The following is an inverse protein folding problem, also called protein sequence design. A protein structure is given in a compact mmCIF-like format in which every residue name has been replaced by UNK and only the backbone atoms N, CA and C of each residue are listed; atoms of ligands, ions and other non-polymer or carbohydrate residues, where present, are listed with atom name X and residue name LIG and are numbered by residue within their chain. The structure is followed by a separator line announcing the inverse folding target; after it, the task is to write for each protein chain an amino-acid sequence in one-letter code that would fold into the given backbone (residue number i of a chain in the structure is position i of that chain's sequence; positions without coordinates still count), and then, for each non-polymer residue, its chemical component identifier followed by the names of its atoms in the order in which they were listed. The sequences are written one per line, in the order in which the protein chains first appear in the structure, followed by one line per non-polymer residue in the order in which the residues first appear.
data_IF_803486517929
#
_entry.id   IF_803486517929
#
_cell.length_a   1.000
_cell.length_b   1.000
_cell.length_c   1.000
_cell.angle_alpha   90.00
_cell.angle_beta   90.00
_cell.angle_gamma   90.00
#
_symmetry.space_group_name_H-M   'P 1'
#
loop_
_entity.id
_entity.type
_entity.pdbx_description
1 polymer ?
#
# COMPACT_ATOMS: atom_id res chain seq x y z
N UNK A 1 0.21 -0.68 34.78
CA UNK A 1 -0.36 -0.93 33.46
C UNK A 1 1.32 -1.25 32.53
N UNK A 2 1.14 -2.68 32.44
CA UNK A 2 2.17 -3.26 31.39
C UNK A 2 1.56 -4.35 30.65
N UNK A 3 2.14 -4.40 29.39
CA UNK A 3 1.89 -5.58 28.42
C UNK A 3 2.56 -6.37 28.77
N UNK A 4 3.02 -7.84 29.04
CA UNK A 4 3.65 -9.08 28.91
C UNK A 4 4.04 -9.12 27.57
N UNK A 5 5.52 -8.90 27.59
CA UNK A 5 5.88 -9.07 25.70
C UNK A 5 6.61 -10.25 25.87
N UNK A 6 6.52 -11.06 24.74
CA UNK A 6 7.17 -12.04 24.53
C UNK A 6 8.04 -12.33 23.05
N UNK A 7 9.45 -12.52 23.06
CA UNK A 7 9.91 -12.31 21.62
C UNK A 7 10.73 -13.49 21.18
N UNK A 8 10.06 -13.88 20.12
CA UNK A 8 10.82 -15.24 19.42
C UNK A 8 11.82 -14.89 18.27
N UNK A 9 13.00 -15.66 17.84
CA UNK A 9 13.68 -15.42 16.66
C UNK A 9 13.48 -17.04 16.08
N UNK A 10 12.70 -17.89 16.70
CA UNK A 10 12.71 -18.90 16.03
C UNK A 10 11.73 -19.08 15.31
N UNK A 11 11.56 -20.07 14.02
CA UNK A 11 11.12 -20.27 12.67
C UNK A 11 10.10 -21.38 13.09
N UNK A 12 10.27 -22.09 13.75
CA UNK A 12 9.07 -23.21 14.05
C UNK A 12 8.59 -22.56 15.29
N UNK A 13 8.70 -21.58 16.02
CA UNK A 13 7.83 -20.62 16.61
C UNK A 13 7.24 -19.88 16.33
N UNK A 14 7.51 -18.98 15.13
CA UNK A 14 7.07 -18.22 14.17
C UNK A 14 6.00 -18.70 13.65
N UNK A 15 6.35 -19.75 12.43
CA UNK A 15 5.95 -21.03 12.01
C UNK A 15 4.40 -21.25 12.62
N UNK A 16 4.45 -22.03 13.61
CA UNK A 16 3.66 -22.38 14.97
C UNK A 16 2.61 -20.93 15.11
N UNK A 17 2.87 -20.27 15.40
CA UNK A 17 2.11 -18.41 15.51
C UNK A 17 1.23 -18.94 14.51
N UNK A 18 1.66 -18.11 13.04
CA UNK A 18 1.29 -17.69 12.00
C UNK A 18 0.20 -18.90 11.39
N UNK A 19 0.62 -19.84 11.42
CA UNK A 19 -0.13 -21.27 10.85
C UNK A 19 -1.06 -21.74 11.74
N UNK A 20 -0.13 -22.84 13.04
CA UNK A 20 -1.62 -23.21 13.72
C UNK A 20 -2.06 -23.04 14.61
N UNK A 21 -1.78 -21.73 14.98
CA UNK A 21 -2.39 -21.41 16.56
C UNK A 21 -2.65 -20.38 15.93
N UNK A 22 -2.74 -19.35 14.69
CA UNK A 22 -2.98 -18.35 14.37
C UNK A 22 -4.51 -17.51 15.32
N UNK A 23 -5.07 -18.42 15.19
CA UNK A 23 -6.61 -18.68 16.24
C UNK A 23 -6.40 -17.65 17.75
N UNK A 24 -4.78 -18.39 18.28
CA UNK A 24 -5.09 -17.73 19.66
C UNK A 24 -3.86 -16.58 19.37
N UNK A 25 -3.33 -15.50 18.82
CA UNK A 25 -3.05 -14.57 18.58
C UNK A 25 -3.59 -13.38 17.95
N UNK A 26 -4.70 -12.77 18.82
CA UNK A 26 -5.37 -11.85 18.57
C UNK A 26 -4.44 -10.43 18.36
N UNK A 27 -5.02 -9.72 16.91
CA UNK A 27 -4.24 -8.16 17.04
C UNK A 27 -4.69 -6.90 17.47
N UNK A 28 -5.97 -6.94 17.37
CA UNK A 28 -6.72 -5.92 17.66
C UNK A 28 -6.70 -5.34 18.80
N UNK A 29 -6.30 -5.87 19.94
CA UNK A 29 -6.65 -5.36 21.47
C UNK A 29 -5.53 -3.94 21.41
N UNK A 30 -4.18 -4.23 20.82
CA UNK A 30 -2.97 -3.08 20.41
C UNK A 30 -3.28 -2.53 19.14
N UNK A 31 -4.12 -3.09 17.86
CA UNK A 31 -4.10 -1.98 16.72
C UNK A 31 -5.44 -1.42 16.34
N UNK A 32 -6.32 -2.12 17.42
CA UNK A 32 -7.64 -0.87 17.15
C UNK A 32 -7.64 0.28 17.11
N UNK A 33 -7.25 1.07 18.81
CA UNK A 33 -7.29 2.35 18.80
C UNK A 33 -6.25 3.14 18.16
N UNK A 34 -5.31 2.52 17.55
CA UNK A 34 -4.13 3.23 16.62
C UNK A 34 -4.96 3.37 15.04
N UNK A 35 -5.90 2.25 14.53
CA UNK A 35 -6.79 2.67 13.23
C UNK A 35 -7.97 2.95 13.38
N UNK A 36 -8.23 2.51 14.39
CA UNK A 36 -10.28 2.96 14.41
C UNK A 36 -10.11 4.55 14.18
N UNK A 37 -9.82 5.66 14.75
CA UNK A 37 -9.99 6.69 14.15
C UNK A 37 -9.94 7.10 12.61
N UNK A 38 -9.53 6.22 11.77
CA UNK A 38 -9.55 6.10 10.27
C UNK A 38 -9.92 5.00 9.29
N UNK A 39 -9.93 4.27 9.96
CA UNK A 39 -10.41 2.77 9.11
C UNK A 39 -11.16 2.05 10.45
N UNK A 40 -12.57 2.33 10.92
CA UNK A 40 -13.48 1.60 12.21
C UNK A 40 -13.39 -0.14 11.81
N UNK A 41 -13.47 0.22 10.76
CA UNK A 41 -14.13 -1.67 10.28
C UNK A 41 -12.94 -2.18 9.27
N UNK A 42 -11.76 -1.52 9.54
CA UNK A 42 -10.88 -1.84 8.30
C UNK A 42 -10.07 -2.97 9.19
N UNK A 43 -9.42 -4.13 8.37
CA UNK A 43 -8.63 -5.39 8.53
C UNK A 43 -7.86 -5.40 9.84
N UNK A 44 -7.18 -4.33 9.73
CA UNK A 44 -6.50 -3.87 11.46
C UNK A 44 -6.86 -3.84 12.62
N UNK A 45 -8.16 -3.39 12.60
CA UNK A 45 -9.19 -3.45 13.62
C UNK A 45 -9.72 -4.36 13.92
N UNK A 46 -9.89 -5.59 13.45
CA UNK A 46 -10.71 -6.96 13.49
C UNK A 46 -9.81 -8.17 13.84
N UNK A 47 -10.82 -9.33 14.72
CA UNK A 47 -10.00 -10.11 15.03
C UNK A 47 -11.29 -11.37 14.94
N UNK A 48 -10.72 -12.66 14.84
CA UNK A 48 -11.75 -13.80 14.53
C UNK A 48 -12.42 -14.21 13.45
N UNK A 49 -13.95 -14.26 13.51
CA UNK A 49 -14.87 -14.37 12.09
C UNK A 49 -15.04 -13.03 11.58
N UNK A 50 -14.93 -12.00 12.13
CA UNK A 50 -15.13 -10.77 11.49
C UNK A 50 -13.95 -10.11 10.45
N UNK A 51 -12.40 -10.56 10.85
CA UNK A 51 -11.07 -10.24 10.38
C UNK A 51 -11.64 -11.48 9.48
N UNK A 52 -12.00 -12.68 9.19
CA UNK A 52 -11.91 -13.60 7.98
C UNK A 52 -12.94 -13.25 6.94
N UNK A 53 -14.17 -12.56 7.44
CA UNK A 53 -14.67 -12.05 6.21
C UNK A 53 -14.37 -10.77 5.73
N UNK A 54 -13.93 -9.96 6.47
CA UNK A 54 -12.73 -8.74 5.63
C UNK A 54 -11.54 -9.17 4.82
N UNK A 55 -11.32 -9.88 5.33
CA UNK A 55 -10.18 -10.83 4.18
C UNK A 55 -10.18 -11.51 3.22
N UNK A 56 -11.39 -12.07 3.68
CA UNK A 56 -12.01 -13.21 2.65
C UNK A 56 -12.71 -11.73 1.15
N UNK A 57 -12.92 -10.85 1.86
CA UNK A 57 -13.34 -9.58 0.47
C UNK A 57 -12.64 -9.09 -0.02
N UNK A 58 -11.24 -8.82 0.49
CA UNK A 58 -10.32 -8.18 0.01
C UNK A 58 -9.46 -9.41 -0.95
N UNK A 59 -9.34 -10.20 -0.59
CA UNK A 59 -8.91 -11.60 -1.31
C UNK A 59 -9.56 -11.50 -2.71
N UNK A 60 -11.00 -11.46 -2.50
CA UNK A 60 -11.92 -11.39 -3.72
C UNK A 60 -11.63 -10.59 -4.76
N UNK A 61 -11.54 -9.70 -4.30
CA UNK A 61 -10.85 -7.70 -5.19
C UNK A 61 -9.34 -8.17 -5.55
N UNK A 62 -8.76 -8.57 -5.06
CA UNK A 62 -7.55 -9.00 -5.54
C UNK A 62 -7.00 -10.16 -5.87
N UNK A 63 -8.08 -11.22 -5.92
CA UNK A 63 -7.97 -12.92 -6.69
C UNK A 63 -7.18 -12.32 -8.18
N UNK A 64 -7.82 -11.66 -9.03
CA UNK A 64 -7.67 -11.36 -10.60
C UNK A 64 -6.54 -10.46 -10.72
N UNK A 65 -5.29 -10.10 -10.65
CA UNK A 65 -4.37 -9.07 -11.07
C UNK A 65 -4.70 -8.99 -12.46
N UNK A 66 -4.86 -9.46 -13.43
CA UNK A 66 -4.81 -9.07 -14.34
C UNK A 66 -6.32 -8.13 -15.29
N UNK A 67 -6.78 -8.39 -13.99
CA UNK A 67 -8.61 -7.32 -14.30
C UNK A 67 -8.03 -6.08 -13.29
N UNK A 68 -7.46 -6.36 -11.97
CA UNK A 68 -7.06 -5.09 -11.24
C UNK A 68 -5.66 -4.13 -11.79
N UNK A 69 -4.83 -4.52 -12.55
CA UNK A 69 -3.97 -4.22 -12.78
C UNK A 69 -3.68 -3.83 -14.27
N UNK A 70 -3.05 -2.18 -15.16
CA UNK A 70 -3.24 -2.02 -16.42
C UNK A 70 -2.04 -1.79 -16.49
N UNK A 71 -1.31 -2.85 -17.50
CA UNK A 71 0.26 -2.35 -17.53
C UNK A 71 0.17 -1.28 -18.41
N UNK A 72 -0.41 -0.99 -19.17
CA UNK A 72 -0.57 0.54 -19.94
C UNK A 72 -0.24 2.19 -18.77
N UNK A 73 -1.44 1.70 -17.92
CA UNK A 73 -1.30 2.89 -16.67
C UNK A 73 0.24 2.95 -15.86
N UNK A 74 0.18 1.53 -15.25
CA UNK A 74 1.72 1.76 -14.90
C UNK A 74 3.07 2.21 -15.14
N UNK A 75 2.95 2.21 -17.15
CA UNK A 75 3.83 2.87 -17.61
C UNK A 75 3.69 3.88 -17.76
N UNK A 76 2.46 5.11 -18.17
CA UNK A 76 2.44 6.01 -17.69
C UNK A 76 2.71 6.66 -16.49
N UNK A 77 2.90 6.44 -15.33
CA UNK A 77 2.82 5.93 -13.76
C UNK A 77 4.83 5.91 -13.86
N UNK A 78 5.02 5.11 -14.25
CA UNK A 78 6.41 4.64 -14.38
C UNK A 78 7.32 5.93 -15.46
N UNK A 79 6.53 6.19 -16.47
CA UNK A 79 7.38 7.63 -17.57
C UNK A 79 7.35 8.95 -16.50
N UNK A 80 6.21 9.41 -15.37
CA UNK A 80 6.43 10.10 -14.89
C UNK A 80 7.42 10.06 -13.69
N UNK A 81 7.56 8.78 -13.15
CA UNK A 81 8.67 8.87 -12.32
C UNK A 81 10.38 9.53 -12.65
N UNK A 82 10.64 8.76 -14.55
CA UNK A 82 11.65 9.08 -15.22
C UNK A 82 11.45 10.21 -15.43
N UNK A 83 10.62 11.40 -15.19
CA UNK A 83 10.93 13.13 -15.27
C UNK A 83 11.35 13.48 -13.77
N UNK A 84 11.40 12.78 -12.80
CA UNK A 84 12.42 13.31 -11.66
C UNK A 84 13.93 12.64 -11.42
N UNK A 85 14.22 11.79 -12.76
CA UNK A 85 15.50 11.29 -12.63
C UNK A 85 16.45 12.00 -13.68
N UNK A 86 17.07 12.99 -13.34
CA UNK A 86 18.38 13.80 -13.83
C UNK A 86 19.22 13.28 -15.21
N UNK A 87 18.35 13.75 -16.38
CA UNK A 87 19.45 13.07 -17.67
C UNK A 87 20.84 13.52 -17.74
N UNK A 88 21.57 14.77 -16.77
CA UNK A 88 22.71 14.91 -16.69
C UNK A 88 23.73 14.11 -15.77
N UNK A 89 22.71 13.12 -15.11
CA UNK A 89 23.61 12.04 -14.03
C UNK A 89 23.50 12.68 -12.51
N UNK A 90 22.81 14.12 -12.58
CA UNK A 90 22.46 14.54 -10.93
C UNK A 90 21.65 13.42 -9.70
N UNK A 91 21.88 13.68 -8.88
CA UNK A 91 21.21 13.38 -7.40
C UNK A 91 19.67 13.57 -7.48
N UNK A 92 19.41 12.42 -6.98
CA UNK A 92 17.94 12.97 -6.80
C UNK A 92 17.17 11.80 -5.54
N UNK A 93 16.39 11.92 -5.22
CA UNK A 93 15.67 11.55 -3.93
C UNK A 93 14.96 9.97 -4.50
N UNK A 94 15.48 9.01 -4.92
CA UNK A 94 14.59 7.65 -5.04
C UNK A 94 13.96 7.14 -4.07
N UNK A 95 13.70 7.64 -2.77
CA UNK A 95 13.16 6.95 -2.02
C UNK A 95 12.10 7.73 -2.22
N UNK A 96 11.74 9.18 -2.20
CA UNK A 96 10.22 9.95 -2.20
C UNK A 96 9.69 9.39 -3.58
N UNK A 97 10.41 9.80 -4.84
CA UNK A 97 10.12 8.92 -5.83
C UNK A 97 9.09 7.62 -6.06
N UNK A 98 9.93 6.77 -5.42
CA UNK A 98 9.59 5.69 -5.34
C UNK A 98 8.12 5.63 -4.32
N UNK A 99 8.47 6.12 -3.44
CA UNK A 99 6.99 6.23 -2.22
C UNK A 99 5.93 7.06 -3.00
N UNK A 100 6.13 8.36 -3.60
CA UNK A 100 5.17 8.58 -4.32
C UNK A 100 4.58 7.63 -5.77
N UNK A 101 5.49 6.88 -6.34
CA UNK A 101 5.17 5.88 -7.23
C UNK A 101 4.24 4.89 -6.78
N UNK A 102 4.01 4.22 -5.69
CA UNK A 102 3.42 3.54 -5.15
C UNK A 102 2.21 3.90 -4.54
N UNK A 103 2.28 5.20 -4.11
CA UNK A 103 0.83 5.67 -4.11
C UNK A 103 -0.13 6.58 -5.00
N UNK A 104 0.64 6.87 -6.28
CA UNK A 104 -0.26 6.58 -7.45
C UNK A 104 -0.59 4.92 -7.63
N UNK A 105 -0.26 4.45 -8.10
CA UNK A 105 -0.33 2.89 -8.26
C UNK A 105 -1.44 2.32 -7.53
N UNK A 106 -1.57 2.44 -5.98
CA UNK A 106 -2.29 2.44 -4.98
C UNK A 106 -3.73 3.38 -4.85
N UNK A 107 -3.57 4.53 -4.93
CA UNK A 107 -4.52 4.98 -5.23
C UNK A 107 -5.69 4.71 -6.47
N UNK A 108 -4.76 4.43 -7.50
CA UNK A 108 -5.72 3.98 -8.75
C UNK A 108 -6.07 3.02 -8.29
N UNK A 109 -5.63 1.84 -8.02
CA UNK A 109 -6.07 0.50 -7.63
C UNK A 109 -7.17 0.76 -6.70
N UNK A 110 -6.95 1.60 -5.82
CA UNK A 110 -8.09 0.80 -4.54
C UNK A 110 -9.61 2.30 -4.94
N UNK A 111 -9.25 3.40 -5.48
CA UNK A 111 -9.93 3.76 -5.43
C UNK A 111 -10.58 4.40 -6.69
N UNK A 112 -9.60 3.87 -8.18
CA UNK A 112 -10.38 4.36 -9.74
C UNK A 112 -9.14 5.80 -10.26
N UNK A 113 -8.69 6.20 -8.93
CA UNK A 113 -7.94 7.61 -9.55
C UNK A 113 -6.50 7.95 -8.66
N UNK A 114 -5.45 8.20 -9.35
CA UNK A 114 -4.56 8.64 -9.08
C UNK A 114 -4.37 9.86 -8.19
N UNK A 115 -3.55 9.92 -7.40
CA UNK A 115 -3.58 11.20 -6.33
C UNK A 115 -2.44 12.03 -6.91
N UNK A 116 -1.46 11.35 -8.23
CA UNK A 116 -0.99 11.80 -8.72
C UNK A 116 -0.07 12.65 -8.51
N UNK A 117 1.03 12.40 -7.45
CA UNK A 117 2.21 12.56 -6.17
C UNK A 117 3.30 12.08 -7.10
N UNK A 118 3.56 11.66 -8.15
CA UNK A 118 4.49 12.51 -9.28
C UNK A 118 4.66 13.53 -10.07
N UNK A 119 3.20 13.99 -10.22
CA UNK A 119 2.77 14.80 -11.05
C UNK A 119 3.29 16.84 -10.30
N UNK A 120 4.34 17.19 -11.46
CA UNK A 120 4.56 18.68 -11.00
C UNK A 120 3.62 19.43 -10.78
N UNK A 121 2.46 18.97 -11.58
CA UNK A 121 1.13 20.07 -11.26
C UNK A 121 0.03 19.31 -10.60
N UNK A 122 0.46 18.59 -9.29
CA UNK A 122 -0.60 17.78 -8.41
C UNK A 122 -1.45 18.82 -7.87
N UNK A 123 -2.61 18.78 -8.20
CA UNK A 123 -3.97 19.50 -7.23
C UNK A 123 -3.50 19.65 -5.96
N UNK A 124 -3.65 20.81 -5.05
CA UNK A 124 -4.03 20.99 -3.88
C UNK A 124 -4.71 20.53 -3.14
N UNK A 125 -6.12 19.54 -3.44
CA UNK A 125 -6.58 18.90 -2.59
C UNK A 125 -5.65 17.62 -2.69
N UNK A 126 -5.43 16.86 -3.43
CA UNK A 126 -4.41 15.86 -3.81
C UNK A 126 -2.74 16.04 -3.17
N UNK A 127 -2.61 16.57 -3.24
CA UNK A 127 -1.30 16.96 -2.22
C UNK A 127 -2.01 17.53 -0.35
N UNK A 128 -2.61 17.54 -0.06
CA UNK A 128 -3.25 17.82 1.13
C UNK A 128 -3.45 16.55 1.78
N UNK A 129 -4.78 15.68 0.55
CA UNK A 129 -4.68 14.36 1.09
C UNK A 129 -3.18 13.46 1.08
N UNK A 130 -2.34 13.50 0.35
CA UNK A 130 -0.85 13.19 0.71
C UNK A 130 -0.20 13.48 2.10
N UNK A 131 -0.24 14.68 2.53
CA UNK A 131 0.52 14.91 3.34
C UNK A 131 -0.17 14.33 4.71
N UNK A 132 -1.52 14.74 4.74
CA UNK A 132 -2.49 14.36 5.81
C UNK A 132 -2.26 12.76 6.05
N UNK A 133 -2.48 11.89 5.17
CA UNK A 133 -1.84 10.60 4.81
C UNK A 133 -0.84 10.24 5.41
N UNK A 134 0.18 10.48 5.01
CA UNK A 134 1.55 10.38 5.77
C UNK A 134 1.68 10.79 7.29
N UNK A 135 1.41 11.95 7.49
CA UNK A 135 1.08 12.41 9.17
C UNK A 135 0.18 11.32 9.84
N UNK A 136 -1.11 10.66 9.17
CA UNK A 136 -1.85 9.36 10.31
C UNK A 136 -0.80 8.16 9.81
N UNK A 137 -0.15 7.90 9.36
CA UNK A 137 0.71 6.50 9.19
C UNK A 137 1.80 7.01 9.98
N UNK A 138 2.30 8.37 10.40
CA UNK A 138 3.27 8.36 10.89
C UNK A 138 3.27 8.37 12.37
N UNK A 139 1.42 9.24 12.59
CA UNK A 139 1.62 9.13 14.29
C UNK A 139 0.75 7.36 14.30
N UNK A 140 0.45 6.79 13.65
CA UNK A 140 -0.14 5.53 13.93
C UNK A 140 1.08 4.60 14.37
N UNK A 141 2.30 5.07 13.91
CA UNK A 141 3.54 4.03 14.53
C UNK A 141 3.78 4.77 15.11
N UNK A 142 4.20 5.74 15.90
CA UNK A 142 4.49 6.37 16.68
C UNK A 142 4.08 6.19 18.31
N UNK A 143 2.51 6.31 17.82
CA UNK A 143 1.72 6.19 18.93
C UNK A 143 1.77 4.08 19.54
N UNK A 144 2.11 3.44 18.78
CA UNK A 144 2.03 2.16 18.32
C UNK A 144 3.70 1.63 19.30
N UNK A 145 4.81 2.52 19.15
CA UNK A 145 6.21 2.58 19.86
C UNK A 145 6.15 3.19 21.58
N UNK A 146 4.74 4.37 21.06
CA UNK A 146 4.54 4.86 22.73
C UNK A 146 3.82 4.13 23.85
N UNK A 147 3.32 3.10 22.90
CA UNK A 147 2.23 2.26 23.97
C UNK A 147 1.27 3.10 24.76
N UNK A 148 1.20 2.95 26.34
CA UNK A 148 0.31 3.67 27.01
C UNK A 148 0.78 5.20 27.16
N UNK A 149 1.91 5.45 26.48
CA UNK A 149 2.43 7.08 27.00
C UNK A 149 1.68 7.78 25.57
N UNK A 150 0.85 7.08 24.60
CA UNK A 150 0.20 7.63 23.49
C UNK A 150 -1.19 8.39 24.42
N UNK A 151 -1.58 8.54 25.27
CA UNK A 151 -2.72 9.06 26.27
C UNK A 151 -2.30 10.34 26.70
N UNK A 152 -0.82 10.72 26.69
CA UNK A 152 -0.56 12.03 26.93
C UNK A 152 -0.16 13.00 25.64
N UNK A 153 -0.22 12.74 24.57
CA UNK A 153 -0.32 13.41 23.56
C UNK A 153 -1.66 13.90 22.74
N UNK A 154 -1.51 15.30 22.57
CA UNK A 154 -2.58 15.86 21.88
C UNK A 154 -3.10 15.06 20.43
N UNK A 155 -4.60 14.82 20.29
CA UNK A 155 -5.08 13.74 19.35
C UNK A 155 -5.86 14.76 18.36
N UNK A 156 -5.71 16.07 18.58
CA UNK A 156 -6.70 17.22 17.96
C UNK A 156 -6.60 17.05 16.32
N UNK A 157 -4.84 17.18 15.38
CA UNK A 157 -4.47 17.26 14.53
C UNK A 157 -4.51 15.71 14.31
N UNK A 158 -4.60 14.83 14.96
CA UNK A 158 -4.88 13.72 14.23
C UNK A 158 -6.03 13.03 13.77
N UNK A 159 -6.65 13.35 14.59
CA UNK A 159 -8.27 13.10 14.59
C UNK A 159 -8.70 14.08 13.23
N UNK A 160 -8.36 15.09 12.87
CA UNK A 160 -9.01 16.30 11.64
C UNK A 160 -8.17 15.68 10.45
N UNK A 161 -6.62 14.78 11.12
CA UNK A 161 -6.47 14.59 9.56
C UNK A 161 -7.36 13.51 8.71
N UNK A 162 -7.22 12.29 9.75
CA UNK A 162 -8.26 11.07 9.71
C UNK A 162 -9.33 11.57 9.42
N UNK A 163 -9.74 12.58 9.27
CA UNK A 163 -11.12 12.78 8.90
C UNK A 163 -11.27 13.32 7.54
N UNK A 164 -10.33 14.14 7.19
CA UNK A 164 -10.02 14.61 5.97
C UNK A 164 -9.74 13.14 4.82
N UNK A 165 -8.87 12.90 5.46
CA UNK A 165 -8.23 11.62 4.33
C UNK A 165 -9.09 10.68 4.38
N UNK A 166 -10.15 10.52 5.08
CA UNK A 166 -12.04 9.53 5.08
C UNK A 166 -12.21 10.30 4.35
N UNK A 167 -12.54 11.42 4.35
CA UNK A 167 -13.81 11.93 3.54
C UNK A 167 -13.45 12.30 2.35
N UNK A 168 -12.02 12.01 1.68
CA UNK A 168 -11.62 12.06 0.42
C UNK A 168 -11.46 10.60 -0.45
N UNK A 169 -11.49 9.97 0.71
CA UNK A 169 -11.37 8.16 0.51
C UNK A 169 -13.13 8.07 -0.25
N UNK A 170 -14.17 8.77 0.70
CA UNK A 170 -15.22 8.44 1.04
C UNK A 170 -16.06 9.11 -0.56
N UNK A 171 -15.73 9.79 -0.83
CA UNK A 171 -16.32 10.50 -1.90
C UNK A 171 -15.95 9.97 -3.34
N UNK A 172 -14.49 9.42 -3.34
CA UNK A 172 -14.12 8.57 -4.56
C UNK A 172 -14.74 7.46 -4.62
N UNK A 173 -14.80 6.39 -3.48
CA UNK A 173 -15.41 5.10 -3.19
C UNK A 173 -17.43 5.31 -3.92
N UNK A 174 -17.86 6.69 -3.32
CA UNK A 174 -18.93 6.88 -3.57
C UNK A 174 -19.38 6.86 -5.31
N UNK A 175 -18.27 7.50 -5.78
CA UNK A 175 -18.22 7.75 -7.24
C UNK A 175 -18.18 6.34 -7.88
N UNK A 176 -17.28 5.57 -7.28
CA UNK A 176 -16.81 4.26 -8.25
C UNK A 176 -18.16 3.40 -8.43
N UNK A 177 -18.49 3.10 -6.79
CA UNK A 177 -20.04 2.72 -6.40
C UNK A 177 -20.78 2.33 -7.84
N UNK A 178 -20.95 3.90 -7.92
CA UNK A 178 -22.24 4.80 -8.85
C UNK A 178 -21.94 4.25 -10.06
N UNK A 179 -20.50 4.67 -10.64
CA UNK A 179 -20.24 3.96 -11.84
C UNK A 179 -20.20 2.50 -12.20
N UNK A 180 -19.92 1.66 -10.96
CA UNK A 180 -19.90 -0.20 -11.02
C UNK A 180 -21.93 -0.18 -11.32
N UNK A 181 -22.70 0.40 -10.72
CA UNK A 181 -24.04 -0.10 -10.65
C UNK A 181 -24.76 0.57 -11.59
N UNK A 182 -24.30 1.58 -12.46
CA UNK A 182 -24.32 2.42 -14.00
C UNK A 182 -24.38 1.34 -15.15
N UNK A 183 -23.51 0.40 -14.57
CA UNK A 183 -22.76 -0.75 -15.54
C UNK A 183 -23.42 -1.96 -15.49
N UNK A 184 -24.04 -2.02 -14.31
CA UNK A 184 -25.02 -3.02 -14.22
C UNK A 184 -26.35 -3.11 -13.84
N UNK A 185 -26.81 -1.98 -14.84
CA UNK A 185 -28.65 -1.63 -14.62
C UNK A 185 -29.35 -2.08 -13.08
N UNK A 186 -28.46 -1.81 -11.73
CA UNK A 186 -29.27 -1.92 -10.26
C UNK A 186 -30.09 -1.00 -9.90
N UNK A 187 -30.61 -0.67 -9.11
CA UNK A 187 -31.54 0.38 -8.62
C UNK A 187 -31.02 0.78 -7.82
N UNK A 188 -30.49 1.94 -7.16
CA UNK A 188 -29.84 2.83 -6.58
C UNK A 188 -30.93 3.69 -5.31
N UNK A 189 -31.21 2.81 -4.30
CA UNK A 189 -31.30 3.10 -2.89
C UNK A 189 -30.92 2.49 -1.19
N UNK A 190 -30.47 3.62 -0.26
CA UNK A 190 -30.27 2.82 0.94
C UNK A 190 -28.91 2.20 1.26
N UNK A 191 -29.13 0.95 0.46
CA UNK A 191 -27.92 -0.02 0.68
C UNK A 191 -26.31 0.69 0.66
N UNK A 192 -26.73 1.60 -0.40
CA UNK A 192 -25.50 2.71 -0.76
C UNK A 192 -24.34 3.49 0.50
N UNK A 193 -25.44 3.24 1.80
CA UNK A 193 -24.16 3.80 2.70
C UNK A 193 -23.31 3.22 3.56
N UNK A 194 -23.71 1.65 3.85
CA UNK A 194 -22.87 0.31 4.57
C UNK A 194 -21.53 -0.11 3.30
N UNK A 195 -22.20 -0.44 1.90
CA UNK A 195 -21.48 -0.72 0.86
C UNK A 195 -20.17 0.38 0.50
N UNK A 196 -20.79 1.40 0.58
CA UNK A 196 -19.59 2.36 0.45
C UNK A 196 -18.82 2.88 1.36
N UNK A 197 -19.43 2.68 2.97
CA UNK A 197 -18.68 2.56 4.01
C UNK A 197 -17.36 1.54 4.59
N UNK A 198 -17.81 0.35 4.09
CA UNK A 198 -17.15 -0.76 3.88
C UNK A 198 -16.10 -0.62 2.76
N UNK A 199 -16.51 -0.19 1.84
CA UNK A 199 -15.70 -0.13 0.64
C UNK A 199 -14.48 0.91 0.74
N UNK A 200 -14.76 2.40 1.67
CA UNK A 200 -13.78 2.85 2.05
C UNK A 200 -12.80 2.33 3.34
N UNK A 201 -13.29 1.88 3.99
CA UNK A 201 -12.70 1.11 4.81
C UNK A 201 -11.40 -0.32 4.53
N UNK A 202 -12.16 -0.89 3.50
CA UNK A 202 -10.80 -1.36 2.39
C UNK A 202 -9.71 -0.82 1.75
N UNK A 203 -10.34 0.44 1.48
CA UNK A 203 -9.21 1.04 0.55
C UNK A 203 -8.72 1.38 1.09
N UNK A 204 -9.04 2.32 2.43
CA UNK A 204 -8.04 2.61 3.58
C UNK A 204 -7.08 1.76 4.02
N UNK A 205 -7.90 0.54 4.21
CA UNK A 205 -6.54 -0.69 4.37
C UNK A 205 -5.48 -0.94 3.65
N UNK A 206 -6.09 -0.64 2.38
CA UNK A 206 -5.11 -0.84 1.12
C UNK A 206 -3.68 0.20 0.87
N UNK A 207 -4.41 1.35 1.24
CA UNK A 207 -3.51 2.70 1.26
C UNK A 207 -2.97 2.72 2.62
N UNK A 208 -3.48 2.57 3.60
CA UNK A 208 -2.10 2.13 5.16
C UNK A 208 -1.34 1.06 5.12
N UNK A 209 -1.42 0.07 4.45
CA UNK A 209 -0.47 -0.91 4.06
C UNK A 209 0.67 -0.52 2.85
N UNK A 210 0.88 0.74 2.08
CA UNK A 210 1.55 0.83 1.03
C UNK A 210 3.12 0.59 0.96
N UNK A 211 3.39 0.92 2.70
CA UNK A 211 5.17 1.38 2.59
C UNK A 211 6.08 0.11 2.06
N UNK A 212 5.31 -0.73 2.03
CA UNK A 212 5.79 -2.11 1.56
C UNK A 212 6.75 -2.14 -0.01
N UNK A 213 5.53 -1.64 -1.09
CA UNK A 213 6.55 -1.16 -2.17
C UNK A 213 7.96 -0.58 -2.42
N UNK A 214 7.25 0.75 -2.19
CA UNK A 214 7.89 1.46 -1.94
C UNK A 214 9.24 1.33 -1.52
N UNK A 215 9.49 0.90 0.46
CA UNK A 215 10.66 0.40 0.66
C UNK A 215 11.23 -0.61 -0.06
N UNK A 216 10.87 -2.09 -0.73
CA UNK A 216 11.35 -2.80 -1.43
C UNK A 216 11.89 -2.37 -3.01
N UNK A 217 11.50 -1.16 -3.28
CA UNK A 217 11.95 -0.58 -4.62
C UNK A 217 13.11 0.82 -4.16
N UNK A 218 12.84 1.09 -3.51
CA UNK A 218 14.10 2.03 -2.69
C UNK A 218 15.00 1.00 -2.25
N UNK A 219 15.17 -0.01 -1.40
CA UNK A 219 16.08 -1.02 -0.99
C UNK A 219 16.93 -1.84 -2.58
N UNK A 220 16.09 -2.01 -3.22
CA UNK A 220 16.68 -2.59 -4.41
C UNK A 220 17.50 -1.37 -5.16
N UNK A 221 16.90 -0.71 -5.39
CA UNK A 221 17.65 0.73 -5.87
C UNK A 221 18.71 0.96 -5.17
N UNK A 222 18.98 0.99 -3.80
CA UNK A 222 20.32 1.18 -3.27
C UNK A 222 21.06 -0.01 -3.29
N UNK A 223 20.73 -1.38 -3.11
CA UNK A 223 21.71 -2.37 -3.18
C UNK A 223 22.36 -2.22 -4.95
N UNK A 224 21.55 -2.16 -5.72
CA UNK A 224 22.06 -2.36 -7.28
C UNK A 224 22.72 -1.14 -7.50
N UNK A 225 22.96 0.19 -7.03
CA UNK A 225 24.05 1.70 -7.10
C UNK A 225 25.54 0.87 -6.68
N UNK A 226 25.11 0.13 -5.69
CA UNK A 226 26.70 -0.55 -4.88
C UNK A 226 26.64 -1.51 -5.91
N UNK A 227 26.47 -2.32 -6.78
CA UNK A 227 27.11 -3.33 -7.77
C UNK A 227 26.47 -2.82 -9.24
N UNK A 228 27.55 -2.66 -9.67
CA UNK A 228 27.34 -2.29 -11.10
C UNK A 228 27.93 -3.63 -12.07
N UNK A 229 28.11 -4.89 -11.48
CA UNK A 229 28.04 -6.09 -12.58
C UNK A 229 26.90 -6.48 -12.71
N UNK A 230 26.11 -6.30 -11.11
CA UNK A 230 24.60 -6.94 -10.68
C UNK A 230 23.75 -5.73 -12.07
N UNK A 231 24.18 -4.71 -11.81
CA UNK A 231 22.91 -4.01 -12.33
C UNK A 231 23.35 -4.25 -14.11
N UNK A 232 24.35 -4.43 -14.48
CA UNK A 232 24.83 -5.00 -16.22
C UNK A 232 24.12 -6.56 -16.73
N UNK A 233 24.36 -7.37 -15.81
CA UNK A 233 23.45 -8.46 -15.67
C UNK A 233 21.99 -8.89 -15.46
N UNK A 234 21.30 -8.06 -14.62
CA UNK A 234 20.20 -7.72 -14.28
C UNK A 234 19.62 -7.02 -15.91
N UNK A 235 20.15 -6.22 -16.82
CA UNK A 235 19.85 -5.25 -18.00
C UNK A 235 19.89 -6.39 -18.56
N UNK A 236 20.94 -7.59 -19.09
CA UNK A 236 21.24 -8.09 -19.51
C UNK A 236 19.90 -9.23 -19.90
N UNK A 237 20.05 -9.83 -18.79
CA UNK A 237 18.79 -10.46 -18.21
C UNK A 237 17.21 -10.32 -19.14
N UNK A 238 17.31 -8.92 -18.84
CA UNK A 238 15.69 -8.09 -19.28
C UNK A 238 16.01 -8.32 -20.75
N UNK A 239 16.84 -7.81 -21.56
CA UNK A 239 16.70 -7.75 -22.55
C UNK A 239 16.85 -9.20 -23.58
N UNK A 240 17.60 -9.72 -23.27
CA UNK A 240 17.48 -11.41 -23.77
C UNK A 240 16.24 -11.87 -23.77
N UNK A 241 15.17 -11.64 -22.51
CA UNK A 241 13.51 -12.09 -22.38
C UNK A 241 12.79 -11.82 -22.95
N UNK A 242 13.16 -10.29 -23.37
CA UNK A 242 11.90 -9.31 -23.47
C UNK A 242 11.71 -8.34 -24.55
N UNK A 243 13.17 -7.80 -24.80
CA UNK A 243 14.17 -6.99 -25.70
C UNK A 243 13.81 -5.27 -25.23
N UNK A 244 13.70 -4.34 -25.62
CA UNK A 244 13.31 -3.20 -25.21
C UNK A 244 11.61 -2.42 -25.55
N UNK A 245 10.63 -3.43 -25.29
CA UNK A 245 9.37 -2.81 -25.34
C UNK A 245 9.13 -3.01 -23.80
N UNK A 246 7.72 -2.13 -23.17
CA UNK A 246 7.40 -2.29 -21.94
C UNK A 246 7.13 -3.65 -22.00
N UNK A 247 6.92 -4.39 -20.81
CA UNK A 247 6.90 -5.86 -20.65
C UNK A 247 5.33 -5.66 -20.87
N UNK A 248 5.01 -7.01 -20.95
CA UNK A 248 3.32 -7.70 -21.43
C UNK A 248 3.20 -8.90 -19.90
N UNK A 249 1.77 -8.99 -19.35
CA UNK A 249 1.36 -9.77 -19.08
C UNK A 249 2.10 -11.32 -18.91
N UNK A 250 2.45 -11.47 -20.21
CA UNK A 250 3.42 -12.66 -20.53
C UNK A 250 4.40 -13.11 -20.33
N UNK A 251 5.40 -12.10 -20.44
CA UNK A 251 6.62 -11.35 -19.93
C UNK A 251 6.99 -11.44 -18.93
N UNK A 252 5.77 -10.68 -18.06
CA UNK A 252 6.50 -11.43 -16.77
C UNK A 252 6.69 -12.58 -15.80
N UNK A 253 6.43 -13.52 -16.40
CA UNK A 253 7.02 -14.86 -16.31
C UNK A 253 7.64 -15.49 -16.56
N UNK A 254 8.70 -14.60 -17.47
CA UNK A 254 10.07 -15.05 -17.72
C UNK A 254 11.13 -14.34 -17.30
N UNK A 255 10.63 -13.47 -16.61
CA UNK A 255 12.02 -12.24 -16.10
C UNK A 255 12.32 -13.23 -14.82
N UNK A 256 13.00 -14.04 -14.47
CA UNK A 256 13.30 -14.75 -13.56
C UNK A 256 14.50 -14.10 -12.82
N UNK A 257 15.14 -13.40 -13.03
CA UNK A 257 16.64 -12.86 -12.58
C UNK A 257 16.25 -11.66 -12.19
N UNK A 258 15.18 -10.53 -12.68
CA UNK A 258 14.30 -9.50 -12.20
C UNK A 258 13.71 -10.10 -10.45
N UNK A 259 13.16 -11.37 -10.81
CA UNK A 259 12.15 -12.08 -9.68
C UNK A 259 13.13 -12.29 -8.33
N UNK A 260 14.32 -13.32 -8.66
CA UNK A 260 15.72 -13.01 -8.17
C UNK A 260 16.15 -11.63 -7.22
N UNK A 261 16.40 -11.07 -8.31
CA UNK A 261 17.02 -9.36 -7.13
C UNK A 261 16.00 -8.62 -6.32
N UNK A 262 14.24 -9.20 -6.70
CA UNK A 262 13.22 -8.99 -5.70
C UNK A 262 13.29 -9.50 -4.36
N UNK A 263 13.30 -11.25 -5.03
CA UNK A 263 13.50 -11.47 -3.70
C UNK A 263 14.49 -11.13 -2.44
N UNK A 264 16.03 -11.19 -3.14
CA UNK A 264 17.05 -10.95 -2.48
C UNK A 264 16.80 -9.28 -1.85
N UNK A 265 15.89 -8.53 -2.72
CA UNK A 265 15.62 -6.66 -1.72
C UNK A 265 14.65 -7.13 -0.76
N UNK A 266 13.75 -7.90 -0.01
CA UNK A 266 12.78 -8.73 0.17
C UNK A 266 13.59 -8.49 1.37
N UNK A 267 15.03 -9.61 1.45
CA UNK A 267 15.64 -10.33 2.45
C UNK A 267 16.43 -9.46 3.29
N UNK A 268 17.08 -8.85 2.20
CA UNK A 268 18.00 -7.17 2.57
C UNK A 268 17.51 -6.24 3.46
N UNK A 269 16.18 -5.80 2.81
CA UNK A 269 15.30 -4.85 3.13
C UNK A 269 14.16 -5.58 4.23
N UNK A 270 13.89 -6.03 5.06
CA UNK A 270 12.81 -6.62 5.87
C UNK A 270 11.93 -5.40 5.85
N UNK A 271 10.61 -5.73 5.72
CA UNK A 271 9.31 -4.45 6.38
C UNK A 271 8.42 -4.86 8.07
#
# INVERSE_FOLDING_TARGET
MGYRLFFTHNAENTKYLLSTAFPDFESSPLRKPLFEPITPHGIFTLDGPQWKVSRDQLRGRLADLRKIIDLNVCEEHFQAFLKHVPNNGGLFDVQSCTFALSLDLQTLFSLGESIDALSFNQSAEKKQFFDDLLFVKTRIVHDGFRGPLRHLYPKGSFLRACERVRAFVLTRASREIRKRKKNSEMVVLDEDSEEITQFTDQALSILLANDSMSTILSGVFFCLAKDQHIVGKLRMSIVDAIGLSPPTWTDLGSLQYVRWVIYEGKILCPI
#
